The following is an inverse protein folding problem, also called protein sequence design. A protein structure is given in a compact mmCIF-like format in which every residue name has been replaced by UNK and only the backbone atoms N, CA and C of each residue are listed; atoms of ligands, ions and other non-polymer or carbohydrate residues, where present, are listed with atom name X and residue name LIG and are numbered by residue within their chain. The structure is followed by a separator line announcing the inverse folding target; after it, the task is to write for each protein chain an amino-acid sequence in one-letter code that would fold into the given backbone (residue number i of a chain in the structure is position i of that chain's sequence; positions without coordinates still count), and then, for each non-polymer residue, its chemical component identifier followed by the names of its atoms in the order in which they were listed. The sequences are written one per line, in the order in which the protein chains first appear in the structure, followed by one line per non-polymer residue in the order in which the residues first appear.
data_IF_787690848295
#
_entry.id   IF_787690848295
#
_cell.length_a   1.000
_cell.length_b   1.000
_cell.length_c   1.000
_cell.angle_alpha   90.00
_cell.angle_beta   90.00
_cell.angle_gamma   90.00
#
_symmetry.space_group_name_H-M   'P 1'
#
loop_
_entity.id
_entity.type
_entity.pdbx_description
1 polymer ?
#
# COMPACT_ATOMS: atom_id res chain seq x y z
N UNK A 1 -17.00 -22.34 -15.46
CA UNK A 1 -16.58 -20.89 -15.16
C UNK A 1 -14.96 -21.29 -14.74
N UNK A 2 -13.98 -19.41 -14.96
CA UNK A 2 -13.11 -19.55 -14.92
C UNK A 2 -12.67 -18.30 -13.70
N UNK A 3 -12.27 -18.95 -12.85
CA UNK A 3 -11.89 -17.72 -11.40
C UNK A 3 -10.65 -17.56 -11.98
N UNK A 4 -10.02 -15.80 -11.27
CA UNK A 4 -8.66 -15.91 -11.53
C UNK A 4 -8.67 -15.12 -9.74
N UNK A 5 -7.70 -15.14 -8.79
CA UNK A 5 -7.36 -14.59 -7.80
C UNK A 5 -5.68 -14.22 -7.99
N UNK A 6 -5.59 -12.83 -7.64
CA UNK A 6 -4.33 -12.20 -7.71
C UNK A 6 -3.28 -12.74 -6.17
N UNK A 7 -3.72 -13.17 -5.55
CA UNK A 7 -3.21 -13.36 -3.91
C UNK A 7 -3.73 -15.21 -4.15
N UNK A 8 -2.32 -15.59 -3.89
CA UNK A 8 -2.24 -17.19 -3.76
C UNK A 8 -2.76 -17.40 -2.42
N UNK A 9 -3.84 -18.17 -2.23
CA UNK A 9 -4.24 -18.88 -1.73
C UNK A 9 -3.70 -19.88 -0.87
N UNK A 10 -3.95 -20.33 0.45
CA UNK A 10 -2.70 -21.63 1.05
C UNK A 10 -3.63 -23.05 0.26
N UNK A 11 -2.49 -23.74 -0.23
CA UNK A 11 -2.94 -24.95 -1.39
C UNK A 11 -4.03 -25.84 -0.38
N UNK A 12 -3.72 -26.19 0.69
CA UNK A 12 -4.53 -26.60 1.43
C UNK A 12 -6.17 -26.46 1.35
N UNK A 13 -6.32 -24.72 1.70
CA UNK A 13 -7.39 -24.19 1.69
C UNK A 13 -7.96 -23.99 0.57
N UNK A 14 -7.00 -24.27 -1.00
CA UNK A 14 -7.65 -24.19 -2.11
C UNK A 14 -8.48 -25.53 -2.90
N UNK A 15 -7.76 -26.28 -1.95
CA UNK A 15 -8.37 -28.18 -2.27
C UNK A 15 -9.79 -28.12 -1.62
N UNK A 16 -10.06 -27.48 -0.74
CA UNK A 16 -11.25 -27.91 0.03
C UNK A 16 -12.80 -26.62 -0.24
N UNK A 17 -12.08 -25.48 -0.91
CA UNK A 17 -13.27 -24.67 -1.23
C UNK A 17 -13.49 -24.95 -2.80
N UNK A 18 -12.58 -24.83 -3.80
CA UNK A 18 -12.60 -25.39 -4.67
C UNK A 18 -12.27 -26.93 -5.70
N UNK A 19 -12.35 -27.76 -4.66
CA UNK A 19 -12.28 -29.44 -4.88
C UNK A 19 -12.46 -29.86 -6.37
N UNK A 20 -13.61 -29.32 -6.86
CA UNK A 20 -14.01 -29.70 -8.23
C UNK A 20 -13.77 -28.90 -9.07
N UNK A 21 -12.47 -27.58 -9.10
CA UNK A 21 -12.12 -27.17 -10.04
C UNK A 21 -10.66 -27.75 -10.10
N UNK A 22 -10.05 -27.71 -11.48
CA UNK A 22 -8.70 -27.60 -11.79
C UNK A 22 -7.83 -26.74 -11.63
N UNK A 23 -6.94 -26.31 -10.79
CA UNK A 23 -6.30 -25.26 -10.62
C UNK A 23 -5.09 -25.05 -11.29
N UNK A 24 -4.92 -23.96 -11.80
CA UNK A 24 -3.75 -23.52 -12.48
C UNK A 24 -2.71 -22.55 -12.02
N UNK A 25 -1.62 -22.14 -11.48
CA UNK A 25 -0.96 -21.20 -11.23
C UNK A 25 -0.06 -20.26 -12.09
N UNK A 26 0.03 -19.38 -12.03
CA UNK A 26 0.73 -18.61 -13.23
C UNK A 26 1.44 -18.09 -11.77
N UNK A 27 3.28 -18.31 -11.54
CA UNK A 27 4.39 -17.59 -10.55
C UNK A 27 5.25 -17.25 -11.18
N UNK A 28 4.88 -16.91 -12.44
CA UNK A 28 6.22 -15.94 -13.47
C UNK A 28 5.79 -14.58 -13.67
N UNK A 29 6.82 -13.75 -13.18
CA UNK A 29 6.95 -12.35 -13.48
C UNK A 29 6.82 -11.83 -14.68
N UNK A 30 5.96 -10.77 -15.19
CA UNK A 30 6.22 -10.00 -16.56
C UNK A 30 7.70 -9.53 -16.85
N UNK A 31 7.98 -9.69 -17.91
CA UNK A 31 9.07 -9.39 -18.49
C UNK A 31 9.78 -8.42 -18.45
N UNK A 32 10.89 -7.74 -17.92
CA UNK A 32 11.14 -6.97 -17.41
C UNK A 32 11.00 -6.09 -16.25
N UNK A 33 9.94 -7.04 -15.15
CA UNK A 33 9.71 -6.22 -14.11
C UNK A 33 11.20 -6.21 -13.68
N UNK A 34 11.48 -4.92 -12.73
CA UNK A 34 12.22 -4.56 -11.71
C UNK A 34 12.39 -5.17 -10.76
N UNK A 35 12.99 -5.49 -9.39
CA UNK A 35 12.66 -6.02 -8.26
C UNK A 35 12.84 -4.63 -7.46
N UNK A 36 11.53 -5.04 -6.26
CA UNK A 36 11.50 -3.76 -5.23
C UNK A 36 12.56 -3.73 -4.22
N UNK A 37 12.65 -2.70 -4.13
CA UNK A 37 13.47 -2.18 -2.93
C UNK A 37 13.14 -1.74 -1.86
N UNK A 38 12.97 -2.91 -0.47
CA UNK A 38 12.38 -2.60 0.38
C UNK A 38 13.33 -2.12 1.70
N UNK A 39 12.92 -1.37 2.39
CA UNK A 39 13.34 -0.30 3.34
C UNK A 39 12.54 -0.29 4.44
N UNK A 40 13.05 -0.77 6.20
CA UNK A 40 12.52 -0.62 7.20
C UNK A 40 13.34 0.56 7.94
N UNK A 41 12.26 1.80 8.33
CA UNK A 41 12.92 2.86 8.79
C UNK A 41 12.30 2.92 10.13
N UNK A 42 13.57 3.34 11.41
CA UNK A 42 12.64 4.06 11.99
C UNK A 42 12.06 5.69 12.10
N UNK A 43 11.51 5.91 13.28
CA UNK A 43 11.15 7.63 13.47
C UNK A 43 12.22 8.55 13.40
N UNK A 44 13.15 8.42 13.38
CA UNK A 44 14.14 9.67 13.45
C UNK A 44 14.63 9.79 11.75
N UNK A 45 14.20 8.73 10.93
CA UNK A 45 14.99 8.63 9.71
C UNK A 45 13.56 9.22 8.53
N UNK A 46 12.55 10.15 9.70
CA UNK A 46 11.02 10.70 8.82
C UNK A 46 11.53 11.75 7.73
N UNK A 47 12.61 12.77 8.43
CA UNK A 47 13.19 13.59 7.52
C UNK A 47 13.52 13.17 5.95
N UNK A 48 14.18 12.11 6.33
CA UNK A 48 15.05 11.60 4.82
C UNK A 48 13.91 10.80 3.92
N UNK A 49 12.66 10.32 4.49
CA UNK A 49 11.71 9.59 3.78
C UNK A 49 11.18 11.08 3.05
N UNK A 50 10.69 12.22 3.94
CA UNK A 50 10.38 13.03 3.44
C UNK A 50 11.02 13.38 2.19
N UNK A 51 12.42 14.16 2.22
CA UNK A 51 12.83 14.05 1.01
C UNK A 51 13.09 13.04 -0.20
N UNK A 52 12.95 11.82 0.36
CA UNK A 52 12.76 11.11 -0.55
C UNK A 52 11.27 10.94 -1.80
N UNK A 53 10.48 11.19 -0.73
CA UNK A 53 8.89 11.63 -1.65
C UNK A 53 9.13 12.64 -2.29
N UNK A 54 9.27 13.64 -1.90
CA UNK A 54 9.31 15.08 -2.83
C UNK A 54 10.52 15.21 -3.79
N UNK A 55 11.37 14.65 -3.64
CA UNK A 55 12.48 13.69 -5.43
C UNK A 55 11.83 12.64 -6.22
N UNK A 56 11.10 12.32 -5.25
CA UNK A 56 10.17 10.78 -6.42
C UNK A 56 9.37 11.63 -6.99
N UNK A 57 8.65 12.07 -6.45
CA UNK A 57 7.29 12.93 -7.00
C UNK A 57 7.26 14.46 -7.70
N UNK A 58 8.62 14.76 -7.63
CA UNK A 58 9.37 15.84 -8.59
C UNK A 58 10.06 15.56 -9.50
N UNK A 59 10.22 14.03 -9.97
CA UNK A 59 10.83 12.98 -10.99
C UNK A 59 9.47 12.72 -11.82
N UNK A 60 8.20 12.97 -11.22
CA UNK A 60 7.21 12.59 -12.20
C UNK A 60 6.66 11.56 -11.75
N UNK A 61 6.69 10.65 -10.49
CA UNK A 61 6.28 9.56 -10.25
C UNK A 61 5.32 9.70 -9.14
N UNK A 62 4.68 8.77 -8.65
CA UNK A 62 4.04 8.70 -7.48
C UNK A 62 4.15 8.53 -6.16
N UNK A 63 3.62 8.46 -4.59
CA UNK A 63 3.57 7.72 -3.92
C UNK A 63 1.95 7.54 -3.26
N UNK A 64 2.20 6.22 -2.83
CA UNK A 64 0.87 5.56 -1.65
C UNK A 64 1.38 5.86 -0.13
N UNK A 65 1.05 6.78 0.52
CA UNK A 65 0.89 6.27 1.96
C UNK A 65 0.03 5.82 2.41
N UNK A 66 0.20 4.48 3.06
CA UNK A 66 -0.93 3.57 3.67
C UNK A 66 -1.26 3.66 5.14
N UNK A 67 -2.21 4.47 5.81
CA UNK A 67 -2.43 4.41 6.85
C UNK A 67 -3.32 3.11 8.03
N UNK A 68 -3.46 2.38 8.55
CA UNK A 68 -4.64 1.30 8.89
C UNK A 68 -5.34 1.50 9.42
N UNK A 69 -5.75 2.87 10.16
CA UNK A 69 -6.81 3.24 10.65
C UNK A 69 -7.52 5.04 9.64
N UNK A 70 -8.93 4.95 9.71
CA UNK A 70 -9.81 6.02 8.80
C UNK A 70 -9.62 7.23 9.84
N UNK A 71 -9.67 7.06 10.89
CA UNK A 71 -10.03 8.19 12.11
C UNK A 71 -8.91 7.72 13.57
N UNK A 72 -8.70 8.70 14.50
CA UNK A 72 -8.28 8.35 15.38
C UNK A 72 -9.11 7.16 16.28
N UNK A 73 -8.57 6.58 17.12
CA UNK A 73 -8.64 5.25 18.07
C UNK A 73 -8.29 5.55 19.12
N UNK A 74 -9.21 5.65 20.11
CA UNK A 74 -8.87 5.83 21.81
C UNK A 74 -8.14 4.53 22.43
N UNK A 75 -8.21 3.98 21.60
CA UNK A 75 -7.27 2.42 22.34
C UNK A 75 -6.09 1.78 21.31
N UNK A 76 -5.70 2.63 20.40
CA UNK A 76 -4.80 2.56 19.53
C UNK A 76 -4.15 3.68 19.25
N UNK A 77 -2.85 3.95 19.54
CA UNK A 77 -2.14 5.11 19.33
C UNK A 77 -1.33 4.75 18.10
N UNK A 78 -2.30 4.40 16.71
CA UNK A 78 -1.52 4.69 15.20
C UNK A 78 -2.65 5.65 14.71
N UNK A 79 -1.60 6.33 13.66
CA UNK A 79 -2.14 7.70 13.22
C UNK A 79 -3.10 7.18 12.12
N UNK A 80 -3.95 8.12 12.12
CA UNK A 80 -4.97 8.03 11.08
C UNK A 80 -4.95 8.41 9.60
N UNK A 81 -5.62 8.36 8.91
CA UNK A 81 -5.38 8.25 7.49
C UNK A 81 -5.49 10.21 7.45
N UNK A 82 -6.34 10.71 7.89
CA UNK A 82 -7.32 11.89 7.61
C UNK A 82 -6.13 12.83 7.93
N UNK A 83 -5.75 13.16 9.73
CA UNK A 83 -4.78 12.82 10.44
C UNK A 83 -3.41 13.40 9.99
N UNK A 84 -2.73 12.07 9.08
CA UNK A 84 -1.85 12.17 8.43
C UNK A 84 -1.81 12.41 7.01
N UNK A 85 -3.30 13.02 6.48
CA UNK A 85 -3.34 13.57 5.32
C UNK A 85 -2.83 14.88 5.64
N UNK A 86 -3.72 15.88 6.44
CA UNK A 86 -3.22 16.51 7.04
C UNK A 86 -1.82 17.42 7.21
N UNK A 87 -0.87 16.62 7.96
CA UNK A 87 0.35 16.58 8.33
C UNK A 87 0.88 16.42 6.63
N UNK A 88 0.68 15.68 5.65
CA UNK A 88 1.15 15.70 4.76
C UNK A 88 0.80 17.21 3.89
N UNK A 89 -0.02 17.37 3.69
CA UNK A 89 -0.61 18.35 3.09
C UNK A 89 0.83 19.96 3.87
N UNK A 90 0.94 19.89 5.17
CA UNK A 90 1.83 20.64 5.50
C UNK A 90 3.00 20.57 5.15
N UNK A 91 3.68 18.89 4.89
CA UNK A 91 4.99 18.92 4.81
C UNK A 91 5.33 18.86 3.62
N UNK A 92 4.47 18.96 2.11
CA UNK A 92 4.34 19.05 1.09
C UNK A 92 3.23 20.09 0.61
N UNK A 93 3.38 21.24 0.72
CA UNK A 93 2.69 22.35 0.37
C UNK A 93 2.60 22.48 -1.10
N UNK A 94 3.72 22.44 -1.92
CA UNK A 94 3.95 22.13 -3.56
C UNK A 94 2.97 20.91 -3.89
N UNK A 95 2.37 19.80 -3.43
CA UNK A 95 2.52 18.38 -3.81
C UNK A 95 0.89 18.23 -3.04
N UNK A 96 0.29 17.51 -4.88
CA UNK A 96 -0.88 17.15 -4.46
C UNK A 96 -1.22 15.81 -3.35
N UNK A 97 -1.88 16.42 -2.29
CA UNK A 97 -2.13 15.46 -1.48
C UNK A 97 -3.86 14.76 -1.35
N UNK A 98 -3.97 13.16 -2.11
CA UNK A 98 -5.53 13.08 -2.22
C UNK A 98 -5.61 12.11 -0.73
N UNK A 99 -6.73 12.09 -0.36
CA UNK A 99 -7.06 11.00 0.75
C UNK A 99 -8.62 10.18 0.13
N UNK A 100 -7.59 8.65 0.45
CA UNK A 100 -8.94 7.93 -0.08
C UNK A 100 -9.00 7.08 1.39
N UNK A 101 -10.07 6.54 1.74
CA UNK A 101 -10.17 5.68 2.73
C UNK A 101 -11.93 4.81 2.77
N UNK A 102 -12.16 3.96 2.90
CA UNK A 102 -13.18 3.02 3.25
C UNK A 102 -14.52 3.33 3.32
N UNK A 103 -14.59 4.27 3.99
CA UNK A 103 -16.03 5.05 4.51
C UNK A 103 -16.41 6.51 3.54
N UNK A 104 -15.23 6.26 2.50
CA UNK A 104 -15.76 7.45 1.49
C UNK A 104 -16.98 7.10 0.58
N UNK A 105 -17.50 7.51 0.19
CA UNK A 105 -18.43 6.91 -0.59
C UNK A 105 -18.36 6.62 -2.31
#
# INVERSE_FOLDING_TARGET
MLNMTATPIPRTLSLTINGDQDMSIINEYPKGRKPIYTKVLKTDHLTDLYRMVESEVTSGHQVYWVCPLVEESETLDIASAVSKSEELRLIFPDLTVGLIHGRMK
#
